data_IF_408145850281
#
_entry.id   IF_408145850281
#
_cell.length_a   1.000
_cell.length_b   1.000
_cell.length_c   1.000
_cell.angle_alpha   90.00
_cell.angle_beta   90.00
_cell.angle_gamma   90.00
#
_symmetry.space_group_name_H-M   'P 1'
#
loop_
_entity.id
_entity.type
_entity.pdbx_description
1 polymer ?
#
# COMPACT_ATOMS: atom_id res chain seq x y z
N UNK A 1 9.27 11.31 -1.36
CA UNK A 1 8.17 11.00 -1.36
C UNK A 1 6.69 11.09 -2.27
N UNK A 2 6.60 12.64 -1.95
CA UNK A 2 6.09 13.60 -2.98
C UNK A 2 6.44 13.36 -4.42
N UNK A 3 5.17 12.90 -5.26
CA UNK A 3 5.65 12.62 -6.42
C UNK A 3 5.87 11.67 -7.31
N UNK A 4 6.38 10.46 -6.07
CA UNK A 4 6.47 9.18 -6.77
C UNK A 4 5.20 8.34 -6.40
N UNK A 5 5.54 7.80 -7.55
CA UNK A 5 4.09 6.36 -7.54
C UNK A 5 4.64 5.17 -7.61
N UNK A 6 4.07 4.27 -6.88
CA UNK A 6 4.89 2.63 -6.55
C UNK A 6 4.73 1.85 -7.87
N UNK A 7 5.93 1.92 -8.25
CA UNK A 7 6.30 0.92 -9.48
C UNK A 7 5.91 -0.76 -9.11
N UNK A 8 6.00 -1.37 -10.10
CA UNK A 8 6.01 -3.05 -9.80
C UNK A 8 6.68 -3.70 -9.07
N UNK A 9 7.93 -3.61 -9.06
CA UNK A 9 9.38 -3.62 -8.16
C UNK A 9 8.67 -3.88 -7.10
N UNK A 10 8.17 -2.83 -6.69
CA UNK A 10 7.94 -2.95 -4.96
C UNK A 10 6.72 -3.91 -4.95
N UNK A 11 5.93 -3.80 -5.92
CA UNK A 11 4.72 -5.01 -5.42
C UNK A 11 5.25 -6.26 -5.34
N UNK A 12 5.62 -6.31 -6.56
CA UNK A 12 7.01 -7.73 -6.60
C UNK A 12 7.61 -8.15 -4.72
N UNK A 13 8.26 -7.70 -4.87
CA UNK A 13 8.71 -7.51 -3.31
C UNK A 13 7.98 -7.92 -2.06
N UNK A 14 6.88 -6.94 -1.90
CA UNK A 14 5.74 -7.45 -1.08
C UNK A 14 5.14 -8.65 -1.38
N UNK A 15 5.00 -9.18 -2.34
CA UNK A 15 4.70 -10.60 -2.63
C UNK A 15 4.95 -11.77 -2.30
N UNK A 16 6.72 -11.03 -2.62
CA UNK A 16 7.43 -12.51 -2.14
C UNK A 16 8.28 -12.29 -0.60
N UNK A 17 7.88 -11.23 0.20
CA UNK A 17 7.31 -11.33 1.58
C UNK A 17 6.25 -12.02 2.41
N UNK A 18 5.23 -11.70 1.48
CA UNK A 18 4.08 -12.59 2.16
C UNK A 18 4.23 -14.02 1.65
N UNK A 19 4.66 -14.37 0.81
CA UNK A 19 4.89 -15.69 0.25
C UNK A 19 5.89 -16.75 1.33
N UNK A 20 7.40 -16.02 1.88
CA UNK A 20 7.66 -16.41 2.99
C UNK A 20 7.70 -16.48 4.11
N UNK A 21 6.48 -15.34 4.62
CA UNK A 21 6.14 -15.50 5.99
C UNK A 21 4.84 -16.33 5.53
N UNK A 22 3.96 -16.50 4.85
CA UNK A 22 3.30 -17.64 4.85
C UNK A 22 3.37 -19.60 4.62
N UNK A 23 5.34 -19.65 3.93
CA UNK A 23 5.53 -21.00 4.06
C UNK A 23 6.27 -21.06 5.54
N UNK A 24 6.71 -19.89 6.38
CA UNK A 24 7.17 -20.10 7.67
C UNK A 24 6.07 -20.22 8.57
N UNK A 25 5.24 -19.64 8.72
CA UNK A 25 3.52 -19.16 9.31
C UNK A 25 2.76 -20.63 8.91
N UNK A 26 2.73 -20.83 7.95
CA UNK A 26 1.40 -21.34 7.77
C UNK A 26 0.23 -20.49 8.14
N UNK A 27 -0.15 -19.46 8.01
CA UNK A 27 -0.96 -18.44 8.07
C UNK A 27 -2.42 -19.15 7.55
N UNK A 28 -3.47 -19.04 7.97
CA UNK A 28 -4.69 -19.31 7.86
C UNK A 28 -5.26 -18.74 6.89
N UNK A 29 -4.79 -17.36 7.19
CA UNK A 29 -5.48 -15.80 6.62
C UNK A 29 -4.40 -15.15 6.30
N UNK A 30 -3.69 -14.92 5.12
CA UNK A 30 -2.65 -13.75 4.79
C UNK A 30 -3.61 -12.91 3.92
N UNK A 31 -3.52 -11.34 4.34
CA UNK A 31 -4.12 -10.50 3.45
C UNK A 31 -2.84 -9.23 3.37
N UNK A 32 -2.55 -8.72 1.98
CA UNK A 32 -1.32 -7.64 1.82
C UNK A 32 -2.09 -6.36 1.56
N UNK A 33 -1.61 -5.33 2.11
CA UNK A 33 -2.18 -4.24 2.37
C UNK A 33 -0.74 -3.11 1.55
N UNK A 34 -0.80 -2.45 0.89
CA UNK A 34 0.14 -1.45 0.27
C UNK A 34 -0.48 0.25 1.03
N UNK A 35 0.17 0.92 1.37
CA UNK A 35 0.49 2.17 1.54
C UNK A 35 0.84 3.12 0.72
N UNK A 36 0.37 3.44 -0.56
CA UNK A 36 1.26 4.42 -1.43
C UNK A 36 0.60 5.84 -1.59
N UNK A 37 1.63 7.02 -1.16
CA UNK A 37 1.23 8.07 -0.46
C UNK A 37 0.96 9.07 -1.61
N UNK A 38 1.45 8.96 -2.74
CA UNK A 38 1.01 9.20 -3.84
C UNK A 38 0.31 8.39 -5.35
N UNK A 39 0.35 7.22 -4.89
CA UNK A 39 -0.55 6.51 -5.52
C UNK A 39 0.49 5.32 -6.22
N UNK A 40 0.00 4.77 -7.56
CA UNK A 40 0.81 3.21 -7.65
C UNK A 40 0.74 3.61 -10.24
N UNK A 41 1.75 3.11 -9.68
CA UNK A 41 1.48 3.14 -11.74
C UNK A 41 0.61 2.22 -12.50
N UNK A 42 -0.05 2.58 -13.38
CA UNK A 42 -0.97 1.69 -13.96
C UNK A 42 -0.42 -0.04 -13.93
N UNK A 43 0.80 -0.40 -13.95
CA UNK A 43 1.29 -1.42 -13.96
C UNK A 43 0.88 -1.95 -12.92
N UNK A 44 1.56 -1.32 -11.63
CA UNK A 44 1.47 -1.56 -10.70
C UNK A 44 -0.21 -2.32 -10.04
N UNK A 45 -1.01 -0.67 -10.46
CA UNK A 45 -2.27 -1.73 -9.95
C UNK A 45 -2.98 -2.47 -10.44
N UNK A 46 -2.53 -3.18 -12.03
CA UNK A 46 -2.78 -4.29 -12.07
C UNK A 46 -2.38 -5.11 -11.87
N UNK A 47 -1.22 -5.13 -11.37
CA UNK A 47 -0.15 -6.79 -10.32
C UNK A 47 -1.03 -6.73 -9.01
N UNK A 48 -1.68 -5.77 -8.27
CA UNK A 48 -1.73 -5.52 -7.19
C UNK A 48 -3.47 -6.22 -7.35
N UNK A 49 -4.25 -5.85 -8.53
CA UNK A 49 -5.75 -6.16 -8.60
C UNK A 49 -5.78 -7.92 -9.02
N UNK A 50 -4.41 -8.86 -9.44
CA UNK A 50 -4.26 -9.83 -9.86
C UNK A 50 -4.17 -10.65 -8.67
N UNK A 51 -3.44 -9.53 -7.75
CA UNK A 51 -3.16 -10.62 -6.38
C UNK A 51 -3.93 -10.05 -5.10
N UNK A 52 -4.93 -9.87 -5.18
CA UNK A 52 -6.02 -8.94 -4.47
C UNK A 52 -5.39 -8.51 -3.08
N UNK A 53 -4.46 -7.13 -3.97
CA UNK A 53 -3.47 -6.99 -2.58
C UNK A 53 -4.49 -5.37 -2.65
N UNK A 54 -5.00 -4.80 -0.89
CA UNK A 54 -5.09 -3.82 -1.29
C UNK A 54 -4.21 -2.53 -1.10
N UNK A 55 -4.85 -0.96 -1.29
CA UNK A 55 -4.09 -0.56 -1.18
C UNK A 55 -4.42 1.03 -0.85
N UNK A 56 -4.19 2.07 -0.12
CA UNK A 56 -4.57 3.20 -0.05
C UNK A 56 -3.85 4.55 -0.23
N UNK A 57 -3.98 5.03 -0.36
CA UNK A 57 -3.49 6.55 -0.66
C UNK A 57 -3.06 7.80 0.50
N UNK A 58 -2.37 8.48 0.36
CA UNK A 58 -2.96 9.71 1.72
C UNK A 58 -3.98 10.42 1.66
N UNK A 59 -4.49 10.31 -0.06
CA UNK A 59 -5.93 11.22 0.37
C UNK A 59 -6.51 9.87 1.46
N UNK A 60 -7.11 8.91 0.75
CA UNK A 60 -7.67 8.03 1.80
C UNK A 60 -7.39 8.04 3.21
N UNK A 61 -6.19 8.12 3.57
CA UNK A 61 -6.08 8.04 4.95
C UNK A 61 -6.25 9.54 5.71
N UNK A 62 -6.03 10.69 4.78
CA UNK A 62 -6.81 11.97 5.13
C UNK A 62 -7.91 12.26 5.62
N UNK A 63 -8.70 11.00 4.63
CA UNK A 63 -9.92 10.94 5.09
C UNK A 63 -10.67 10.38 6.24
N UNK A 64 -9.87 9.16 6.38
CA UNK A 64 -9.67 8.29 7.68
C UNK A 64 -9.60 9.30 9.10
N UNK A 65 -8.40 10.08 9.18
CA UNK A 65 -8.02 10.78 10.03
C UNK A 65 -9.16 12.07 10.15
N UNK A 66 -10.00 12.26 8.91
CA UNK A 66 -11.13 13.47 8.88
C UNK A 66 -12.07 12.73 9.72
N UNK A 67 -12.56 11.72 9.44
CA UNK A 67 -13.82 11.03 9.84
C UNK A 67 -13.40 10.95 11.68
N UNK A 68 -12.13 10.69 12.12
CA UNK A 68 -11.47 9.81 13.02
C UNK A 68 -11.72 11.45 14.20
N UNK A 69 -12.18 12.30 13.63
CA UNK A 69 -11.71 13.32 14.34
C UNK A 69 -10.17 13.58 14.53
N UNK A 70 -9.06 13.16 13.85
CA UNK A 70 -7.48 13.64 14.25
C UNK A 70 -6.87 14.31 13.36
N UNK A 71 -6.36 14.61 13.69
CA UNK A 71 -5.06 15.87 12.79
C UNK A 71 -4.43 15.46 11.39
N UNK A 72 -5.12 15.62 10.09
CA UNK A 72 -4.00 15.54 9.42
C UNK A 72 -2.51 15.02 9.20
N UNK A 73 -1.79 14.41 8.90
CA UNK A 73 -0.14 14.45 8.68
C UNK A 73 0.08 15.48 8.17
N UNK A 74 1.22 16.56 8.57
CA UNK A 74 1.97 17.47 7.72
C UNK A 74 2.02 16.90 6.49
N UNK A 75 2.09 18.24 5.41
CA UNK A 75 2.87 18.32 4.52
C UNK A 75 3.98 18.53 4.26
N UNK A 76 5.24 17.77 3.72
CA UNK A 76 6.49 18.26 3.92
C UNK A 76 6.61 19.54 2.91
N UNK A 77 6.51 20.89 3.74
CA UNK A 77 7.04 21.80 2.93
C UNK A 77 8.73 21.97 3.24
N UNK A 78 9.15 22.20 2.08
CA UNK A 78 10.37 22.94 2.51
C UNK A 78 10.48 23.89 2.77
#
# INVERSE_FOLDING_TARGET
WEGRKVEPSAVERLLEQAEELNKRKGLDILRVWLFAHDGVTKKADALMRQHNILWSTRADLDALLTLAKLRKLPTFSD
#
